data_IF_160712265162
#
_entry.id   IF_160712265162
#
_cell.length_a   1.000
_cell.length_b   1.000
_cell.length_c   1.000
_cell.angle_alpha   90.00
_cell.angle_beta   90.00
_cell.angle_gamma   90.00
#
_symmetry.space_group_name_H-M   'P 1'
#
loop_
_entity.id
_entity.type
_entity.pdbx_description
1 polymer ?
#
# COMPACT_ATOMS: atom_id res chain seq x y z
N UNK A 1 -9.22 1.29 13.16
CA UNK A 1 -8.81 0.87 11.91
C UNK A 1 -9.01 -0.36 11.50
N UNK A 2 -9.87 -0.98 10.72
CA UNK A 2 -9.90 -2.58 10.76
C UNK A 2 -9.13 -2.85 9.41
N UNK A 3 -9.02 -2.27 8.64
CA UNK A 3 -8.55 -2.83 7.24
C UNK A 3 -6.93 -2.60 7.05
N UNK A 4 -6.48 -2.89 6.81
CA UNK A 4 -5.14 -3.05 6.32
C UNK A 4 -4.80 -2.95 4.78
N UNK A 5 -4.24 -2.12 4.24
CA UNK A 5 -4.38 -1.79 3.08
C UNK A 5 -3.16 -2.52 1.76
N UNK A 6 -2.37 -3.19 2.45
CA UNK A 6 -2.47 -4.73 1.42
C UNK A 6 -3.24 -5.94 1.92
N UNK A 7 -3.32 -6.41 3.41
CA UNK A 7 -3.67 -7.55 3.47
C UNK A 7 -5.17 -7.93 2.99
N UNK A 8 -5.90 -6.19 3.25
CA UNK A 8 -7.18 -6.70 2.28
C UNK A 8 -7.85 -6.25 1.28
N UNK A 9 -6.86 -6.04 0.33
CA UNK A 9 -6.68 -5.60 -0.94
C UNK A 9 -7.01 -6.80 -2.08
N UNK A 10 -8.21 -6.75 -2.40
CA UNK A 10 -8.74 -7.68 -3.20
C UNK A 10 -8.40 -6.55 -4.78
N UNK A 11 -7.22 -7.40 -5.41
CA UNK A 11 -6.43 -6.91 -6.37
C UNK A 11 -7.52 -7.88 -7.42
N UNK A 12 -8.07 -8.71 -7.41
CA UNK A 12 -8.68 -9.55 -8.25
C UNK A 12 -9.60 -9.02 -8.50
N UNK A 13 -10.69 -8.44 -7.92
CA UNK A 13 -11.84 -7.32 -8.11
C UNK A 13 -11.95 -6.64 -8.64
N UNK A 14 -10.61 -6.08 -8.16
CA UNK A 14 -10.31 -4.61 -8.71
C UNK A 14 -9.95 -4.69 -10.13
N UNK A 15 -9.03 -5.55 -11.14
CA UNK A 15 -8.76 -5.99 -11.89
C UNK A 15 -10.23 -6.56 -13.13
N UNK A 16 -11.62 -7.08 -12.27
CA UNK A 16 -12.79 -7.62 -12.60
C UNK A 16 -13.80 -5.99 -13.28
N UNK A 17 -13.17 -5.21 -12.82
CA UNK A 17 -14.22 -3.36 -12.72
C UNK A 17 -13.46 -2.94 -14.42
N UNK A 18 -12.48 -4.16 -15.02
CA UNK A 18 -12.35 -3.24 -15.96
C UNK A 18 -11.89 -1.38 -16.57
N UNK A 19 -11.55 -1.24 -15.35
CA UNK A 19 -11.63 0.62 -14.96
C UNK A 19 -10.33 0.81 -15.64
N UNK A 20 -10.29 1.61 -16.93
CA UNK A 20 -9.05 2.11 -17.16
C UNK A 20 -8.44 3.51 -16.42
N UNK A 21 -7.35 2.90 -16.15
CA UNK A 21 -6.85 3.98 -15.58
C UNK A 21 -5.32 4.40 -15.89
N UNK A 22 -5.15 5.74 -16.39
CA UNK A 22 -3.17 6.05 -16.41
C UNK A 22 -1.97 5.99 -15.95
N UNK A 23 -2.56 6.02 -14.54
CA UNK A 23 -1.31 5.91 -13.49
C UNK A 23 -1.34 4.91 -12.54
N UNK A 24 -3.25 4.72 -12.44
CA UNK A 24 -2.69 3.17 -11.19
C UNK A 24 -2.96 1.91 -11.79
N UNK A 25 -2.59 1.08 -10.79
CA UNK A 25 -2.73 -0.07 -11.26
C UNK A 25 -2.56 -1.11 -10.26
N UNK A 26 -2.73 -2.67 -9.81
CA UNK A 26 -2.44 -3.32 -8.47
C UNK A 26 -1.33 -3.47 -8.48
N UNK A 27 -0.24 -3.45 -8.90
CA UNK A 27 1.49 -3.78 -8.26
C UNK A 27 1.74 -1.97 -7.54
N UNK A 28 1.00 -1.03 -8.80
CA UNK A 28 1.84 -0.16 -7.86
C UNK A 28 1.26 0.71 -6.71
N UNK A 29 0.07 -0.30 -6.34
CA UNK A 29 -0.77 -0.41 -4.90
C UNK A 29 -0.22 -0.44 -3.99
N UNK A 30 0.79 -2.04 -4.38
CA UNK A 30 1.38 -2.53 -3.26
C UNK A 30 2.71 -1.94 -2.90
N UNK A 31 3.32 -1.45 -4.00
CA UNK A 31 4.30 -0.55 -4.29
C UNK A 31 4.38 0.34 -3.46
N UNK A 32 3.66 0.89 -3.90
CA UNK A 32 3.32 2.76 -2.74
C UNK A 32 3.56 2.25 -1.23
N UNK A 33 3.38 1.29 -1.40
CA UNK A 33 3.43 0.97 0.27
C UNK A 33 5.30 0.71 1.10
N UNK A 34 5.55 0.31 -0.30
CA UNK A 34 7.27 -0.30 0.24
C UNK A 34 8.16 1.01 0.31
N UNK A 35 9.09 1.01 1.61
CA UNK A 35 9.51 2.44 2.24
C UNK A 35 10.88 2.05 1.81
N UNK A 36 11.76 3.06 1.43
CA UNK A 36 13.55 2.85 1.61
C UNK A 36 13.88 2.67 3.02
N UNK A 37 14.57 1.84 3.09
CA UNK A 37 15.01 1.91 4.53
C UNK A 37 15.10 3.03 5.51
N UNK A 38 16.07 3.82 5.10
CA UNK A 38 16.32 5.47 5.44
C UNK A 38 14.45 5.77 6.49
N UNK A 39 13.62 5.73 5.29
CA UNK A 39 12.41 5.81 5.82
C UNK A 39 11.49 5.15 7.02
N UNK A 40 11.65 3.60 6.79
CA UNK A 40 11.67 2.83 8.02
C UNK A 40 12.30 3.06 9.11
N UNK A 41 13.29 3.18 9.28
CA UNK A 41 14.37 3.94 10.19
C UNK A 41 13.48 4.95 11.20
N UNK A 42 13.54 6.01 10.49
CA UNK A 42 12.99 7.10 10.83
C UNK A 42 10.90 6.88 11.26
N UNK A 43 10.18 5.69 10.46
CA UNK A 43 9.05 5.52 11.17
C UNK A 43 8.88 4.88 12.72
N UNK A 44 9.99 4.54 12.85
CA UNK A 44 10.62 3.33 13.92
C UNK A 44 10.89 4.22 15.51
N UNK A 45 11.09 5.42 14.84
CA UNK A 45 12.08 5.94 15.58
C UNK A 45 10.05 7.13 16.30
N UNK A 46 9.10 6.90 15.54
CA UNK A 46 8.50 7.73 15.56
C UNK A 46 7.45 6.70 16.27
N UNK A 47 6.82 5.42 15.84
CA UNK A 47 6.68 4.91 16.57
C UNK A 47 6.49 3.95 18.21
N UNK A 48 7.55 4.38 18.49
CA UNK A 48 8.37 3.87 19.75
C UNK A 48 7.70 5.20 21.17
N UNK A 49 7.13 6.25 20.33
CA UNK A 49 6.88 6.99 21.12
C UNK A 49 4.93 7.06 21.56
N UNK A 50 4.65 6.21 20.69
CA UNK A 50 2.85 5.90 20.68
C UNK A 50 2.51 5.21 21.77
#
# INVERSE_FOLDING_TARGET
KQYHPIFDFDSKRWRDLNIKTRYYNTQLHVGSFALPNYVEELLEDVEEIG
#
